data_IF_591800286033
#
_entry.id   IF_591800286033
#
_cell.length_a   1.000
_cell.length_b   1.000
_cell.length_c   1.000
_cell.angle_alpha   90.00
_cell.angle_beta   90.00
_cell.angle_gamma   90.00
#
_symmetry.space_group_name_H-M   'P 1'
#
loop_
_entity.id
_entity.type
_entity.pdbx_description
1 polymer ?
#
# COMPACT_ATOMS: atom_id res chain seq x y z
N UNK A 1 65.40 -39.43 -7.29
CA UNK A 1 63.94 -39.38 -7.15
C UNK A 1 63.73 -38.69 -6.26
N UNK A 2 63.08 -36.97 -7.24
CA UNK A 2 62.29 -36.05 -7.25
C UNK A 2 61.58 -35.86 -6.71
N UNK A 3 60.88 -35.42 -5.64
CA UNK A 3 59.91 -35.18 -4.66
C UNK A 3 58.80 -33.68 -5.90
N UNK A 4 57.73 -34.08 -6.51
CA UNK A 4 57.41 -32.94 -6.82
C UNK A 4 56.31 -32.85 -6.03
N UNK A 5 55.86 -31.54 -5.10
CA UNK A 5 54.93 -30.72 -4.84
C UNK A 5 53.96 -30.38 -5.70
N UNK A 6 52.66 -30.60 -5.71
CA UNK A 6 51.75 -30.40 -5.92
C UNK A 6 51.20 -28.83 -5.35
N UNK A 7 51.05 -27.51 -5.76
CA UNK A 7 50.64 -26.77 -4.64
C UNK A 7 49.09 -26.51 -5.32
N UNK A 8 48.45 -26.90 -4.40
CA UNK A 8 46.91 -26.32 -4.91
C UNK A 8 46.56 -24.96 -5.03
N UNK A 9 46.36 -24.76 -5.93
CA UNK A 9 45.70 -23.21 -6.03
C UNK A 9 44.10 -22.91 -6.05
N UNK A 10 44.17 -22.43 -4.12
CA UNK A 10 42.95 -22.52 -3.97
C UNK A 10 42.40 -21.02 -4.52
N UNK A 11 41.30 -20.96 -5.72
CA UNK A 11 40.57 -19.70 -6.26
C UNK A 11 39.55 -19.58 -5.24
N UNK A 12 39.48 -18.53 -4.23
CA UNK A 12 38.83 -17.65 -3.65
C UNK A 12 37.85 -17.27 -4.75
N UNK A 13 36.79 -17.31 -5.11
CA UNK A 13 35.66 -16.81 -5.49
C UNK A 13 35.08 -15.52 -4.21
N UNK A 14 36.12 -13.86 -5.05
CA UNK A 14 35.37 -12.98 -4.56
C UNK A 14 33.66 -12.66 -4.78
N UNK A 15 32.76 -13.16 -4.57
CA UNK A 15 31.56 -12.41 -4.93
C UNK A 15 31.52 -11.08 -4.50
N UNK A 16 31.88 -10.65 -5.55
CA UNK A 16 31.63 -9.34 -5.52
C UNK A 16 30.05 -9.04 -6.33
N UNK A 17 29.16 -9.22 -4.77
CA UNK A 17 28.03 -8.72 -5.52
C UNK A 17 27.82 -6.71 -6.16
N UNK A 18 27.76 -6.67 -6.72
CA UNK A 18 26.93 -5.52 -7.21
C UNK A 18 25.75 -6.02 -7.00
N UNK A 19 25.57 -4.89 -6.05
CA UNK A 19 24.07 -4.64 -5.85
C UNK A 19 23.27 -4.26 -6.92
N UNK A 20 22.67 -5.38 -7.64
CA UNK A 20 21.60 -5.05 -8.80
C UNK A 20 20.30 -3.99 -8.75
N UNK A 21 20.27 -2.72 -9.12
CA UNK A 21 19.57 -2.20 -8.52
C UNK A 21 18.12 -2.75 -9.09
N UNK A 22 17.22 -2.38 -8.17
CA UNK A 22 15.99 -3.07 -8.44
C UNK A 22 15.27 -2.73 -9.36
N UNK A 23 15.01 -3.92 -10.13
CA UNK A 23 13.98 -3.68 -11.40
C UNK A 23 12.59 -3.35 -10.98
N UNK A 24 11.95 -1.67 -11.39
CA UNK A 24 10.50 -1.76 -10.32
C UNK A 24 9.83 -1.84 -12.12
N UNK A 25 10.43 -2.00 -13.16
CA UNK A 25 9.61 -2.07 -14.33
C UNK A 25 9.77 -3.79 -15.17
N UNK A 26 8.65 -4.16 -14.28
CA UNK A 26 8.63 -6.06 -14.92
C UNK A 26 7.17 -5.88 -15.59
N UNK A 27 7.27 -6.14 -16.98
CA UNK A 27 6.20 -6.60 -17.78
C UNK A 27 5.34 -7.27 -17.78
N UNK A 28 5.76 -8.42 -16.96
CA UNK A 28 5.13 -9.89 -16.11
C UNK A 28 3.74 -9.43 -15.41
N UNK A 29 4.85 -8.48 -14.73
CA UNK A 29 4.03 -7.87 -13.39
C UNK A 29 3.03 -6.72 -13.43
N UNK A 30 3.46 -6.19 -14.24
CA UNK A 30 2.26 -5.27 -14.99
C UNK A 30 1.06 -5.76 -15.64
N UNK A 31 1.31 -7.00 -16.77
CA UNK A 31 0.48 -7.87 -17.14
C UNK A 31 -0.76 -8.55 -15.97
N UNK A 32 -0.59 -8.99 -15.21
CA UNK A 32 -0.66 -9.12 -13.85
C UNK A 32 -1.71 -8.91 -13.14
N UNK A 33 -1.42 -7.96 -12.64
CA UNK A 33 -2.14 -6.72 -11.61
C UNK A 33 -3.54 -5.80 -12.80
N UNK A 34 -3.22 -5.61 -14.29
CA UNK A 34 -4.11 -5.26 -15.41
C UNK A 34 -4.98 -6.29 -15.34
N UNK A 35 -4.46 -7.43 -15.31
CA UNK A 35 -5.82 -8.57 -15.12
C UNK A 35 -6.67 -8.57 -14.01
N UNK A 36 -5.65 -8.39 -13.02
CA UNK A 36 -6.48 -8.73 -11.59
C UNK A 36 -7.43 -7.23 -11.33
N UNK A 37 -6.74 -6.57 -11.79
CA UNK A 37 -7.91 -5.48 -11.43
C UNK A 37 -8.93 -5.46 -12.63
N UNK A 38 -9.45 -6.46 -13.63
CA UNK A 38 -11.06 -7.08 -14.08
C UNK A 38 -11.00 -7.93 -13.64
N UNK A 39 -10.34 -8.91 -12.57
CA UNK A 39 -11.06 -10.05 -12.01
C UNK A 39 -12.39 -9.52 -10.65
N UNK A 40 -13.53 -10.48 -11.31
CA UNK A 40 -14.26 -10.62 -9.88
C UNK A 40 -13.88 -10.97 -8.87
N UNK A 41 -14.18 -10.15 -8.21
CA UNK A 41 -13.77 -10.57 -6.39
C UNK A 41 -14.91 -11.45 -5.82
N UNK A 42 -14.05 -12.70 -5.31
CA UNK A 42 -14.45 -13.99 -4.58
C UNK A 42 -14.83 -13.34 -2.77
N UNK A 43 -15.77 -13.67 -2.43
CA UNK A 43 -16.32 -12.96 -1.10
C UNK A 43 -17.95 -12.53 -0.90
N UNK A 44 -18.34 -11.81 0.28
CA UNK A 44 -19.02 -11.25 0.78
C UNK A 44 -19.26 -10.26 -0.16
N UNK A 45 -20.42 -9.78 -0.75
CA UNK A 45 -20.48 -8.35 -1.39
C UNK A 45 -20.49 -7.13 -0.71
N UNK A 46 -20.08 -5.96 -0.68
CA UNK A 46 -19.97 -5.07 0.15
C UNK A 46 -18.86 -4.73 1.22
N UNK A 47 -18.41 -6.00 0.79
CA UNK A 47 -17.06 -6.49 2.34
C UNK A 47 -15.58 -6.53 1.54
N UNK A 48 -15.07 -5.55 0.72
CA UNK A 48 -13.75 -6.08 0.20
C UNK A 48 -12.80 -6.45 0.91
N UNK A 49 -12.19 -6.28 1.96
CA UNK A 49 -11.83 -6.47 3.34
C UNK A 49 -11.93 -7.94 3.64
N UNK A 50 -12.94 -8.60 3.21
CA UNK A 50 -13.05 -9.87 3.32
C UNK A 50 -13.55 -11.06 2.05
N UNK A 51 -13.07 -9.89 0.47
CA UNK A 51 -13.11 -10.22 -0.21
C UNK A 51 -11.04 -11.30 -1.01
N UNK A 52 -10.84 -11.61 -2.09
CA UNK A 52 -9.90 -12.23 -2.70
C UNK A 52 -10.18 -12.56 -4.41
N UNK A 53 -9.08 -11.96 -4.99
CA UNK A 53 -8.79 -12.54 -5.71
C UNK A 53 -8.31 -13.71 -6.44
N UNK A 54 -8.65 -14.72 -7.19
CA UNK A 54 -7.87 -15.82 -7.27
C UNK A 54 -8.32 -17.14 -6.61
N UNK A 55 -7.90 -18.01 -6.59
CA UNK A 55 -8.55 -19.17 -6.17
C UNK A 55 -7.48 -19.81 -5.01
N UNK A 56 -6.18 -19.61 -5.27
CA UNK A 56 -5.57 -20.38 -4.29
C UNK A 56 -5.91 -19.89 -2.76
N UNK A 57 -5.78 -21.40 -2.08
CA UNK A 57 -5.91 -21.39 -0.73
C UNK A 57 -5.24 -21.88 0.25
N UNK A 58 -4.73 -21.70 1.59
CA UNK A 58 -3.90 -22.41 2.19
C UNK A 58 -4.46 -23.17 3.54
N UNK A 59 -4.26 -24.69 3.49
CA UNK A 59 -4.88 -25.50 4.71
C UNK A 59 -3.84 -24.74 6.10
N UNK A 60 -4.80 -24.34 7.38
CA UNK A 60 -4.39 -23.91 8.28
C UNK A 60 -4.69 -24.58 9.24
N UNK A 61 -5.51 -25.85 9.15
CA UNK A 61 -6.05 -26.67 10.04
C UNK A 61 -4.95 -27.11 11.75
N UNK A 62 -3.57 -27.20 10.94
CA UNK A 62 -2.01 -27.24 11.85
C UNK A 62 -2.00 -26.30 12.93
N UNK A 63 -2.89 -25.15 12.54
CA UNK A 63 -2.76 -23.96 13.66
C UNK A 63 -3.72 -23.56 14.39
N UNK A 64 -4.50 -24.48 14.02
CA UNK A 64 -6.11 -24.21 15.09
C UNK A 64 -5.83 -24.34 16.27
N UNK A 65 -6.47 -23.46 17.41
CA UNK A 65 -6.14 -23.26 18.93
C UNK A 65 -7.70 -22.69 19.45
N UNK A 66 -8.15 -23.60 20.23
CA UNK A 66 -9.24 -23.21 21.29
C UNK A 66 -9.14 -22.08 21.92
N UNK A 67 -10.46 -21.40 22.48
CA UNK A 67 -10.55 -20.44 23.33
C UNK A 67 -9.63 -19.31 22.90
N UNK A 68 -9.91 -18.07 23.51
CA UNK A 68 -9.83 -16.99 23.58
C UNK A 68 -8.05 -16.53 22.95
N UNK A 69 -7.63 -15.91 21.68
CA UNK A 69 -6.12 -16.48 21.50
C UNK A 69 -5.83 -14.42 22.01
N UNK A 70 -4.15 -14.64 21.74
CA UNK A 70 -4.18 -13.25 21.72
C UNK A 70 -2.72 -13.06 20.12
N UNK A 71 -3.38 -11.60 19.85
CA UNK A 71 -2.80 -11.42 18.58
C UNK A 71 -1.81 -10.97 18.77
N UNK A 72 -0.70 -10.95 17.81
CA UNK A 72 0.60 -9.53 18.18
C UNK A 72 1.11 -9.02 16.29
N UNK A 73 1.04 -7.57 16.72
CA UNK A 73 1.11 -7.04 15.55
C UNK A 73 2.19 -6.19 15.41
N UNK A 74 3.06 -6.35 14.61
CA UNK A 74 4.36 -5.90 14.41
C UNK A 74 4.25 -4.80 13.19
N UNK A 75 3.93 -3.27 13.85
CA UNK A 75 3.75 -2.33 12.47
C UNK A 75 5.26 -1.46 12.15
N UNK A 76 5.27 -1.31 11.09
CA UNK A 76 6.18 -0.36 10.39
C UNK A 76 6.30 1.15 11.28
N UNK A 77 5.27 1.39 11.54
CA UNK A 77 5.00 3.08 12.35
C UNK A 77 3.87 3.43 11.99
N UNK A 78 3.55 4.34 12.73
CA UNK A 78 2.23 5.50 12.74
C UNK A 78 2.31 6.64 11.98
N UNK A 79 3.52 6.99 11.03
CA UNK A 79 3.99 8.23 10.09
C UNK A 79 3.42 9.05 9.67
N UNK A 80 2.32 8.41 8.76
CA UNK A 80 1.51 9.14 7.83
C UNK A 80 0.01 8.71 8.27
N UNK A 81 -1.10 9.43 7.82
CA UNK A 81 -2.25 9.37 7.86
C UNK A 81 -3.02 8.47 7.39
N UNK A 82 -2.18 7.60 5.82
CA UNK A 82 -3.42 6.55 5.66
C UNK A 82 -2.80 5.29 6.61
N UNK A 83 -1.84 5.52 7.53
CA UNK A 83 -1.25 4.38 8.80
C UNK A 83 -2.23 4.38 9.97
N UNK A 84 -2.38 6.10 10.04
CA UNK A 84 -3.48 6.46 11.47
C UNK A 84 -4.75 5.99 11.07
N UNK A 85 -5.16 5.89 9.71
CA UNK A 85 -6.57 5.36 9.33
C UNK A 85 -6.42 3.30 9.44
N UNK A 86 -5.69 3.26 8.88
CA UNK A 86 -5.32 1.74 9.21
C UNK A 86 -5.13 1.40 10.30
N UNK A 87 -4.65 1.94 10.88
CA UNK A 87 -4.06 1.37 12.74
C UNK A 87 -6.39 1.41 13.22
N UNK A 88 -6.75 2.40 13.19
CA UNK A 88 -8.21 2.60 13.60
C UNK A 88 -8.65 1.35 13.15
N UNK A 89 -9.01 0.83 12.07
CA UNK A 89 -9.22 -0.31 11.17
C UNK A 89 -9.20 -1.22 11.74
N UNK A 90 -7.59 -1.87 11.77
CA UNK A 90 -7.17 -3.06 12.57
C UNK A 90 -7.76 -3.16 14.27
N UNK A 91 -7.69 -2.06 14.97
CA UNK A 91 -8.18 -1.90 16.35
C UNK A 91 -9.51 -2.50 16.38
N UNK A 92 -10.37 -1.40 15.20
CA UNK A 92 -11.55 -1.69 15.57
C UNK A 92 -11.90 -3.10 14.87
N UNK A 93 -11.60 -3.61 14.16
CA UNK A 93 -12.11 -5.30 13.93
C UNK A 93 -11.72 -5.98 14.67
N UNK A 94 -10.58 -5.69 15.68
CA UNK A 94 -10.27 -6.59 16.89
C UNK A 94 -11.52 -6.54 17.43
N UNK A 95 -12.07 -4.85 17.76
CA UNK A 95 -13.26 -5.30 18.67
C UNK A 95 -14.52 -5.81 18.53
N UNK A 96 -14.63 -5.78 17.35
CA UNK A 96 -15.68 -6.81 16.58
C UNK A 96 -15.86 -8.33 17.22
N UNK A 97 -14.27 -8.56 17.65
CA UNK A 97 -14.03 -10.35 17.66
C UNK A 97 -13.36 -10.25 19.12
N UNK A 98 -13.80 -9.59 20.26
CA UNK A 98 -13.13 -9.39 21.40
C UNK A 98 -13.82 -10.48 22.38
N UNK A 99 -14.76 -11.44 21.98
CA UNK A 99 -14.93 -12.60 22.86
C UNK A 99 -13.89 -13.99 22.17
N UNK A 100 -13.61 -13.79 20.81
CA UNK A 100 -12.31 -14.52 20.18
C UNK A 100 -10.79 -14.22 20.60
N UNK A 101 -10.93 -12.70 20.87
CA UNK A 101 -9.72 -12.19 20.55
C UNK A 101 -9.67 -11.53 22.61
N UNK A 102 -8.53 -12.46 23.26
CA UNK A 102 -8.15 -12.27 24.77
C UNK A 102 -7.63 -10.76 24.68
N UNK A 103 -6.65 -10.23 23.88
CA UNK A 103 -5.39 -9.50 24.01
C UNK A 103 -4.91 -9.50 22.10
N UNK A 104 -4.96 -7.95 21.77
CA UNK A 104 -4.12 -7.52 20.70
C UNK A 104 -3.00 -6.58 20.65
N UNK A 105 -1.77 -7.00 20.81
CA UNK A 105 -0.17 -6.80 21.42
C UNK A 105 -0.03 -5.70 19.92
N UNK A 106 0.27 -4.72 19.89
CA UNK A 106 1.11 -3.70 18.97
C UNK A 106 1.76 -2.83 19.43
N UNK A 107 2.99 -3.74 18.40
CA UNK A 107 4.61 -2.28 19.10
C UNK A 107 4.68 -1.83 17.67
N UNK A 108 5.08 -0.93 17.41
CA UNK A 108 5.34 0.47 16.51
C UNK A 108 6.60 0.59 16.17
N UNK A 109 7.07 0.14 14.69
CA UNK A 109 8.50 0.68 15.04
C UNK A 109 9.41 2.04 14.57
N UNK A 110 8.30 2.85 14.29
CA UNK A 110 8.32 4.19 13.91
C UNK A 110 9.32 4.50 13.12
N UNK A 111 9.13 3.48 11.80
CA UNK A 111 9.79 3.37 10.47
C UNK A 111 11.19 2.97 10.87
N UNK A 112 12.04 2.25 11.50
CA UNK A 112 13.09 1.83 11.61
C UNK A 112 13.00 0.23 11.46
N UNK A 113 13.94 0.16 10.83
CA UNK A 113 14.27 -1.70 11.07
C UNK A 113 14.59 -2.48 11.64
N UNK A 114 15.48 -1.83 12.43
CA UNK A 114 16.55 -2.43 13.39
C UNK A 114 15.51 -2.80 14.83
N UNK A 115 14.90 -1.62 15.02
CA UNK A 115 14.09 -1.51 15.67
C UNK A 115 12.70 -2.45 15.64
N UNK A 116 11.94 -2.56 14.40
CA UNK A 116 11.06 -3.52 13.97
C UNK A 116 11.76 -5.19 14.43
N UNK A 117 12.68 -5.67 14.00
CA UNK A 117 13.52 -6.81 13.89
C UNK A 117 13.43 -6.95 15.43
N UNK A 118 14.03 -6.25 16.40
CA UNK A 118 14.10 -6.48 17.97
C UNK A 118 12.57 -6.44 18.40
N UNK A 119 11.67 -5.81 18.31
CA UNK A 119 10.39 -5.89 18.37
C UNK A 119 9.73 -7.34 17.75
N UNK A 120 9.87 -8.24 16.89
CA UNK A 120 9.34 -8.68 16.62
C UNK A 120 10.12 -10.07 17.47
N UNK A 121 11.65 -10.10 17.63
CA UNK A 121 12.00 -10.72 18.00
C UNK A 121 11.95 -11.23 19.48
N UNK A 122 11.35 -9.88 20.37
CA UNK A 122 10.87 -9.96 21.52
C UNK A 122 9.56 -10.06 22.05
N UNK A 123 8.49 -10.42 20.87
CA UNK A 123 7.55 -10.38 20.71
C UNK A 123 7.27 -12.11 20.27
N UNK A 124 7.86 -13.09 19.81
CA UNK A 124 8.56 -14.35 19.48
C UNK A 124 9.02 -14.76 20.51
N UNK A 125 10.04 -14.69 20.97
CA UNK A 125 10.75 -14.67 22.83
C UNK A 125 9.88 -14.75 23.81
N UNK A 126 8.58 -13.69 23.70
CA UNK A 126 7.96 -13.63 25.03
C UNK A 126 7.05 -15.11 24.94
N UNK A 127 6.57 -15.54 23.90
CA UNK A 127 6.04 -16.92 23.61
C UNK A 127 4.55 -16.77 24.02
N UNK A 128 3.80 -15.40 24.20
CA UNK A 128 2.47 -15.13 24.67
C UNK A 128 1.77 -14.99 22.93
N UNK A 129 2.40 -14.49 21.99
CA UNK A 129 1.50 -14.43 20.58
C UNK A 129 0.91 -15.85 20.23
N UNK A 130 -0.35 -16.05 19.91
CA UNK A 130 -0.88 -17.02 18.77
C UNK A 130 -0.39 -17.11 17.46
N UNK A 131 -0.65 -15.76 16.95
CA UNK A 131 -0.49 -15.54 15.68
C UNK A 131 0.22 -14.32 15.79
N UNK A 132 1.21 -14.33 14.67
CA UNK A 132 2.18 -12.66 14.31
C UNK A 132 1.96 -12.10 13.30
N UNK A 133 1.13 -10.81 13.56
CA UNK A 133 0.52 -10.05 11.82
C UNK A 133 1.80 -9.15 11.84
N UNK A 134 2.75 -8.96 10.71
CA UNK A 134 3.49 -8.21 10.12
C UNK A 134 3.18 -7.14 9.37
N UNK A 135 3.74 -5.81 9.42
CA UNK A 135 3.54 -4.95 7.97
C UNK A 135 4.99 -4.33 8.05
N UNK A 136 5.98 -4.95 7.43
CA UNK A 136 7.08 -4.65 7.55
C UNK A 136 7.14 -3.07 6.85
N UNK A 137 8.53 -2.64 7.37
CA UNK A 137 8.84 -1.61 7.11
C UNK A 137 9.80 -1.49 5.83
N UNK A 138 10.85 -2.33 5.72
CA UNK A 138 11.16 -2.46 4.43
C UNK A 138 11.54 -3.98 4.13
N UNK A 139 11.46 -4.44 2.67
CA UNK A 139 11.03 -6.09 2.11
C UNK A 139 12.14 -6.64 2.87
N UNK A 140 13.43 -6.33 2.40
CA UNK A 140 14.20 -7.13 2.09
C UNK A 140 14.87 -7.37 3.99
N UNK A 141 15.20 -6.13 4.69
CA UNK A 141 15.57 -6.28 6.33
C UNK A 141 15.05 -7.08 6.63
N UNK A 142 13.47 -6.72 6.76
CA UNK A 142 12.64 -7.67 7.72
C UNK A 142 12.46 -9.07 7.28
N UNK A 143 13.06 -9.37 6.09
CA UNK A 143 12.90 -11.07 5.42
C UNK A 143 13.21 -12.07 6.56
N UNK A 144 14.75 -11.64 6.93
CA UNK A 144 15.01 -12.97 8.32
C UNK A 144 14.50 -12.75 9.76
N UNK A 145 13.90 -11.83 9.80
CA UNK A 145 13.22 -12.00 11.32
C UNK A 145 11.78 -12.85 11.02
N UNK A 146 11.09 -11.96 10.00
CA UNK A 146 10.15 -13.04 9.46
C UNK A 146 9.80 -14.11 9.23
N UNK A 147 11.09 -14.97 8.49
CA UNK A 147 11.65 -16.33 8.61
C UNK A 147 11.45 -17.08 9.76
N UNK A 148 12.15 -16.23 11.17
CA UNK A 148 12.92 -16.69 12.10
C UNK A 148 11.30 -16.89 13.10
N UNK A 149 10.19 -15.76 13.08
CA UNK A 149 9.28 -16.70 13.27
C UNK A 149 8.38 -16.89 12.43
N UNK A 150 8.01 -17.21 11.68
CA UNK A 150 7.48 -18.26 10.99
C UNK A 150 8.02 -19.78 11.29
N UNK A 151 8.98 -20.31 11.56
CA UNK A 151 9.67 -21.28 12.56
C UNK A 151 8.99 -21.83 13.81
N UNK A 152 7.75 -20.69 14.57
CA UNK A 152 7.69 -20.47 15.77
C UNK A 152 5.58 -20.82 16.21
N UNK A 153 5.20 -19.83 15.08
CA UNK A 153 3.67 -19.69 15.03
C UNK A 153 3.59 -19.35 13.95
N UNK A 154 2.04 -19.18 13.80
CA UNK A 154 1.59 -18.61 12.06
C UNK A 154 2.06 -17.16 12.15
N UNK A 155 2.50 -16.82 10.78
CA UNK A 155 2.88 -15.06 10.39
C UNK A 155 2.03 -14.87 9.12
N UNK A 156 1.09 -14.00 9.58
CA UNK A 156 0.26 -12.98 8.48
C UNK A 156 0.97 -12.16 8.30
N UNK A 157 1.47 -11.52 6.88
CA UNK A 157 2.00 -10.33 5.92
C UNK A 157 1.04 -9.93 5.26
N UNK A 158 1.07 -8.07 5.41
CA UNK A 158 0.12 -7.75 4.98
C UNK A 158 1.07 -6.11 4.76
N UNK A 159 0.46 -5.54 3.67
CA UNK A 159 0.53 -3.92 2.67
C UNK A 159 1.50 -3.90 2.17
N UNK A 160 2.87 -4.10 2.83
CA UNK A 160 4.66 -4.61 2.57
C UNK A 160 4.76 -5.96 2.41
N UNK A 161 5.55 -6.25 1.29
CA UNK A 161 5.60 -8.26 1.86
C UNK A 161 7.14 -8.13 2.14
N UNK A 162 7.48 -9.82 1.92
CA UNK A 162 8.61 -10.21 2.46
C UNK A 162 9.19 -11.06 0.71
N UNK A 163 10.63 -11.00 1.08
CA UNK A 163 11.29 -12.02 0.36
C UNK A 163 11.49 -13.42 0.50
N UNK A 164 10.27 -13.92 1.06
CA UNK A 164 10.28 -15.43 1.62
C UNK A 164 8.83 -15.73 1.67
N UNK A 165 8.17 -17.13 1.15
CA UNK A 165 6.97 -17.55 1.19
C UNK A 165 6.49 -18.37 2.20
N UNK A 166 7.60 -18.10 3.65
CA UNK A 166 6.88 -18.74 4.83
C UNK A 166 5.72 -17.83 5.08
N UNK A 167 5.08 -16.98 5.18
CA UNK A 167 3.99 -16.73 5.80
C UNK A 167 2.98 -17.46 5.72
N UNK A 168 1.86 -17.53 6.40
CA UNK A 168 0.62 -18.59 5.99
C UNK A 168 -0.37 -17.96 4.90
N UNK A 169 0.38 -16.35 4.88
CA UNK A 169 -0.58 -15.42 3.24
C UNK A 169 0.05 -13.83 3.81
N UNK A 170 -0.27 -13.55 2.10
CA UNK A 170 0.67 -12.35 2.03
C UNK A 170 -0.28 -11.86 1.28
N UNK A 171 -1.16 -10.42 2.49
CA UNK A 171 -2.17 -9.72 2.40
C UNK A 171 -1.79 -8.55 1.64
N UNK A 172 -2.60 -8.13 0.15
CA UNK A 172 -2.35 -6.79 -0.43
C UNK A 172 -3.62 -6.48 -1.48
N UNK A 173 -3.98 -5.30 -1.60
CA UNK A 173 -4.73 -4.70 -2.69
C UNK A 173 -3.94 -5.43 -4.07
N UNK A 174 -4.48 -4.97 -4.92
CA UNK A 174 -3.59 -5.84 -6.37
C UNK A 174 -2.40 -4.95 -6.43
N UNK A 175 -1.92 -3.83 -6.49
CA UNK A 175 -0.97 -3.19 -5.93
C UNK A 175 -0.51 -1.95 -6.73
N UNK A 176 0.84 -1.49 -6.42
CA UNK A 176 1.43 -0.46 -7.00
C UNK A 176 1.52 -0.12 -8.64
N UNK A 177 1.42 -1.55 -9.16
CA UNK A 177 0.71 -1.54 -10.58
C UNK A 177 -0.29 -1.35 -10.79
N UNK A 178 -1.71 -1.80 -10.19
CA UNK A 178 -2.65 -1.51 -10.38
C UNK A 178 -2.92 -0.41 -10.23
N UNK A 179 -2.83 0.47 -8.86
CA UNK A 179 -2.80 2.03 -8.76
C UNK A 179 -1.89 2.75 -9.79
N UNK A 180 -1.05 2.66 -10.96
CA UNK A 180 -0.23 3.21 -11.66
C UNK A 180 -0.98 3.05 -12.99
N UNK A 181 -1.51 1.83 -13.34
CA UNK A 181 -2.76 1.76 -14.00
C UNK A 181 -3.79 2.55 -13.97
N UNK A 182 -4.36 2.30 -13.30
CA UNK A 182 -5.94 3.14 -12.70
C UNK A 182 -5.79 4.71 -13.19
N UNK A 183 -4.63 5.23 -12.52
CA UNK A 183 -4.57 6.40 -12.52
C UNK A 183 -3.75 7.27 -14.22
N UNK A 184 -2.29 6.22 -14.70
CA UNK A 184 -2.09 6.47 -15.63
C UNK A 184 -3.16 6.17 -17.05
N UNK A 185 -3.74 5.36 -16.71
CA UNK A 185 -4.90 5.45 -17.96
C UNK A 185 -5.98 6.20 -18.33
N UNK A 186 -6.32 6.63 -16.58
CA UNK A 186 -7.69 7.99 -16.77
C UNK A 186 -6.68 9.26 -17.34
N UNK A 187 -5.65 9.63 -16.95
CA UNK A 187 -5.10 10.47 -17.79
C UNK A 187 -4.68 10.66 -18.95
N UNK A 188 -4.45 9.33 -20.10
CA UNK A 188 -4.03 9.02 -20.88
C UNK A 188 -5.38 9.47 -21.86
N UNK A 189 -6.82 8.97 -21.12
CA UNK A 189 -8.02 8.94 -22.15
C UNK A 189 -8.51 10.02 -21.83
N UNK A 190 -7.57 11.57 -21.58
CA UNK A 190 -7.96 13.22 -21.48
C UNK A 190 -7.08 13.51 -22.39
N UNK A 191 -5.56 13.35 -22.50
CA UNK A 191 -4.86 14.14 -22.90
C UNK A 191 -4.86 13.43 -24.35
N UNK A 192 -4.16 14.30 -25.33
CA UNK A 192 -3.45 13.92 -26.53
C UNK A 192 -2.41 13.88 -26.35
N UNK A 193 -1.81 13.93 -27.77
CA UNK A 193 -0.20 12.87 -27.68
C UNK A 193 0.63 14.31 -27.83
N UNK A 194 1.46 14.11 -27.41
CA UNK A 194 2.40 15.50 -26.50
C UNK A 194 2.11 16.89 -25.67
N UNK A 195 0.46 16.28 -25.21
CA UNK A 195 -0.20 17.07 -23.85
C UNK A 195 1.22 16.35 -22.72
N UNK A 196 1.37 17.15 -21.96
CA UNK A 196 2.47 17.44 -20.55
C UNK A 196 1.87 16.63 -19.23
N UNK A 197 2.74 15.95 -18.69
CA UNK A 197 2.13 15.50 -17.25
C UNK A 197 3.06 16.04 -16.23
N UNK A 198 3.23 16.28 -15.27
CA UNK A 198 4.08 16.57 -14.18
C UNK A 198 3.08 15.34 -13.38
N UNK A 199 4.76 14.73 -12.95
CA UNK A 199 4.74 13.62 -11.87
C UNK A 199 5.02 14.13 -10.61
N UNK A 200 4.34 13.75 -9.60
CA UNK A 200 4.74 14.06 -8.55
C UNK A 200 4.64 12.95 -7.18
N UNK A 201 5.73 12.59 -7.10
CA UNK A 201 6.28 11.33 -6.19
C UNK A 201 6.36 12.11 -4.82
N UNK A 202 6.20 10.61 -3.84
CA UNK A 202 7.12 10.77 -2.35
C UNK A 202 7.78 11.07 -2.34
N UNK A 203 8.28 9.87 -2.29
CA UNK A 203 10.40 9.36 -2.43
C UNK A 203 10.71 8.43 -3.12
N UNK A 204 12.35 8.36 -3.28
CA UNK A 204 12.53 7.20 -3.69
C UNK A 204 12.74 6.05 -3.33
N UNK A 205 12.64 4.87 -3.69
CA UNK A 205 13.04 3.61 -3.46
C UNK A 205 12.08 3.01 -2.14
N UNK A 206 10.72 2.99 -2.57
CA UNK A 206 10.12 2.39 -1.82
C UNK A 206 9.27 1.96 -2.67
N UNK A 207 9.22 0.06 -2.97
CA UNK A 207 8.68 -0.64 -4.06
C UNK A 207 7.19 -0.41 -4.45
N UNK A 208 6.52 0.20 -3.49
CA UNK A 208 4.72 -0.12 -4.49
C UNK A 208 5.07 1.69 -4.29
N UNK A 209 5.98 2.55 -4.92
CA UNK A 209 5.92 3.98 -5.12
C UNK A 209 6.38 4.26 -6.41
N UNK A 210 7.31 3.09 -6.59
CA UNK A 210 8.15 2.78 -7.88
C UNK A 210 7.26 2.43 -8.89
N UNK A 211 6.57 0.87 -8.40
CA UNK A 211 5.93 0.25 -9.11
C UNK A 211 4.47 1.00 -9.46
N UNK A 212 3.98 1.73 -8.49
CA UNK A 212 2.93 2.99 -9.44
C UNK A 212 3.44 4.23 -10.89
N UNK A 213 4.71 4.46 -10.34
CA UNK A 213 5.49 5.49 -11.26
C UNK A 213 5.64 4.35 -12.61
N UNK A 214 6.63 3.25 -12.70
CA UNK A 214 6.44 2.54 -13.90
C UNK A 214 5.18 1.87 -14.42
N UNK A 215 4.53 1.87 -14.15
CA UNK A 215 3.13 1.59 -14.77
C UNK A 215 2.60 2.85 -14.92
N UNK A 216 2.45 3.58 -14.57
CA UNK A 216 1.93 5.11 -15.08
C UNK A 216 2.77 5.88 -16.21
N UNK A 217 4.00 5.79 -16.27
CA UNK A 217 5.02 6.07 -17.10
C UNK A 217 4.94 5.15 -18.34
N UNK A 218 4.94 4.19 -18.39
CA UNK A 218 4.70 3.48 -19.48
C UNK A 218 3.32 3.22 -20.26
N UNK A 219 2.24 3.61 -19.57
CA UNK A 219 1.08 3.83 -20.04
C UNK A 219 1.43 5.37 -20.65
N UNK A 220 2.04 5.95 -20.45
CA UNK A 220 2.13 7.60 -20.74
C UNK A 220 3.02 7.58 -22.01
N UNK A 221 4.18 6.55 -22.46
CA UNK A 221 5.04 6.49 -23.70
C UNK A 221 4.30 6.06 -24.40
N UNK A 222 2.96 4.88 -24.20
CA UNK A 222 2.34 4.91 -24.86
C UNK A 222 1.51 5.33 -25.72
N UNK A 223 0.73 6.34 -25.24
CA UNK A 223 0.50 7.22 -25.21
C UNK A 223 0.85 8.46 -26.46
N UNK A 224 1.89 8.42 -26.09
CA UNK A 224 2.83 9.62 -26.53
C UNK A 224 2.30 10.76 -25.78
N UNK A 225 2.37 10.55 -24.54
CA UNK A 225 2.00 12.04 -23.45
C UNK A 225 3.62 11.98 -23.11
N UNK A 226 4.04 13.57 -22.45
CA UNK A 226 5.59 13.98 -22.08
C UNK A 226 5.60 13.98 -20.83
N UNK A 227 5.69 13.40 -20.13
CA UNK A 227 6.63 13.49 -18.63
C UNK A 227 7.36 14.34 -18.61
N UNK A 228 6.96 15.96 -18.26
CA UNK A 228 7.71 17.09 -18.54
C UNK A 228 8.84 17.21 -17.21
N UNK A 229 8.05 16.10 -15.68
CA UNK A 229 9.07 16.18 -14.51
C UNK A 229 9.08 14.65 -13.85
N UNK A 230 9.24 14.27 -13.02
CA UNK A 230 8.95 13.96 -12.09
C UNK A 230 9.92 13.66 -10.30
N UNK A 231 8.65 14.08 -9.48
CA UNK A 231 9.51 14.95 -8.56
C UNK A 231 8.88 14.76 -7.48
N UNK A 232 10.71 14.55 -6.22
CA UNK A 232 10.23 14.38 -5.41
C UNK A 232 9.28 15.16 -3.91
N UNK A 233 8.15 15.20 -3.65
CA UNK A 233 7.19 16.32 -2.63
C UNK A 233 7.49 16.11 -1.52
N UNK A 234 8.12 14.55 -0.67
CA UNK A 234 8.17 14.06 0.38
C UNK A 234 7.31 14.11 1.50
N UNK A 235 5.54 14.03 0.87
CA UNK A 235 4.51 14.59 1.43
C UNK A 235 4.38 15.58 1.93
N UNK A 236 5.20 16.64 1.42
CA UNK A 236 5.19 18.30 2.53
C UNK A 236 3.96 19.41 1.16
N UNK A 237 3.14 19.80 1.70
CA UNK A 237 1.89 20.38 0.68
C UNK A 237 2.85 21.90 0.82
N UNK A 238 4.00 22.53 0.82
CA UNK A 238 4.89 23.53 0.64
C UNK A 238 5.55 23.07 -0.69
N UNK A 239 6.27 22.28 -0.15
CA UNK A 239 7.23 22.08 -1.32
C UNK A 239 6.59 21.10 -3.15
N UNK A 240 5.26 20.63 -2.30
CA UNK A 240 4.47 20.44 -3.67
C UNK A 240 4.25 21.35 -4.58
N UNK A 241 3.66 22.32 -4.20
CA UNK A 241 3.28 23.60 -4.43
C UNK A 241 3.77 24.91 -4.95
N UNK A 242 5.02 24.81 -4.79
CA UNK A 242 6.57 24.96 -5.06
C UNK A 242 6.75 24.74 -5.87
N UNK A 243 7.20 23.36 -6.34
CA UNK A 243 7.55 22.74 -7.31
C UNK A 243 6.37 23.00 -8.67
N UNK A 244 4.92 23.14 -8.44
CA UNK A 244 4.22 22.78 -9.12
C UNK A 244 4.13 24.62 -9.92
N UNK A 245 3.95 25.41 -8.75
CA UNK A 245 5.03 26.97 -9.37
C UNK A 245 5.74 27.24 -10.21
N UNK A 246 6.76 26.31 -9.63
CA UNK A 246 8.19 26.34 -10.68
C UNK A 246 8.13 26.51 -12.08
N UNK A 247 7.46 25.03 -12.39
CA UNK A 247 6.97 24.92 -13.47
C UNK A 247 6.10 25.88 -14.08
N UNK A 248 5.14 26.18 -13.30
CA UNK A 248 4.04 27.10 -14.33
C UNK A 248 5.07 28.44 -14.84
N UNK A 249 6.17 29.05 -13.48
CA UNK A 249 6.89 29.89 -13.69
C UNK A 249 7.62 29.89 -14.76
N UNK A 250 8.02 28.84 -15.27
CA UNK A 250 8.85 28.88 -16.71
C UNK A 250 8.26 28.39 -17.84
N UNK A 251 6.42 28.56 -17.71
CA UNK A 251 6.01 29.24 -18.96
C UNK A 251 5.34 27.41 -19.22
N UNK A 252 5.55 26.37 -18.43
CA UNK A 252 5.48 25.12 -18.67
C UNK A 252 4.13 24.87 -18.99
N UNK A 253 3.11 24.48 -19.99
CA UNK A 253 1.61 24.00 -19.85
C UNK A 253 1.43 22.91 -18.96
N UNK A 254 0.67 22.66 -18.29
CA UNK A 254 0.71 21.25 -17.83
C UNK A 254 -0.84 20.63 -17.65
N UNK A 255 -0.85 19.66 -18.58
CA UNK A 255 -2.48 19.29 -18.92
C UNK A 255 -2.87 18.51 -17.66
N UNK A 256 -1.69 17.78 -17.13
CA UNK A 256 -2.05 17.35 -16.52
C UNK A 256 -0.96 16.85 -14.95
N UNK A 257 -1.90 16.63 -13.53
CA UNK A 257 -0.93 16.08 -12.33
C UNK A 257 -0.91 14.51 -12.03
N UNK A 258 -0.09 13.62 -12.40
CA UNK A 258 0.17 12.24 -11.67
C UNK A 258 1.00 12.43 -10.19
N UNK A 259 0.38 11.61 -9.46
CA UNK A 259 0.30 11.57 -8.38
C UNK A 259 0.66 9.97 -7.96
N UNK A 260 2.09 9.74 -7.09
CA UNK A 260 1.76 8.47 -6.67
C UNK A 260 1.02 7.62 -5.25
N UNK A 261 0.84 9.40 -4.52
CA UNK A 261 -0.22 9.27 -3.68
C UNK A 261 -1.05 10.87 -3.35
N UNK A 262 -2.13 10.70 -2.89
CA UNK A 262 -3.50 11.48 -2.44
C UNK A 262 -3.06 12.84 -1.79
N UNK A 263 -1.47 12.55 -0.77
CA UNK A 263 -1.53 13.28 0.80
C UNK A 263 -1.26 15.39 0.42
N UNK A 264 -0.79 15.09 -0.64
CA UNK A 264 -0.62 16.54 -1.62
C UNK A 264 -1.44 17.09 -2.67
N UNK A 265 -2.39 16.05 -2.60
CA UNK A 265 -3.18 16.72 -3.98
C UNK A 265 -3.98 18.29 -4.03
N UNK A 266 -4.67 17.91 -2.76
CA UNK A 266 -5.46 19.67 -2.92
C UNK A 266 -3.99 20.83 -2.87
N UNK A 267 -2.69 20.27 -2.01
CA UNK A 267 -1.47 21.55 -2.59
C UNK A 267 -1.41 21.68 -4.26
N UNK A 268 -1.14 20.44 -4.39
CA UNK A 268 -1.15 20.84 -6.35
C UNK A 268 -2.13 21.76 -6.80
N UNK A 269 -3.64 21.59 -6.57
CA UNK A 269 -4.75 21.87 -6.94
C UNK A 269 -4.19 23.78 -6.76
N UNK A 270 -4.21 23.90 -5.28
CA UNK A 270 -3.73 25.36 -4.94
C UNK A 270 -2.83 26.17 -6.12
N UNK A 271 -2.30 25.60 -6.47
CA UNK A 271 -0.90 26.34 -6.73
C UNK A 271 -1.62 26.98 -8.64
N UNK A 272 -2.45 26.11 -9.03
CA UNK A 272 -3.18 26.80 -10.26
C UNK A 272 -4.23 27.58 -9.78
N UNK A 273 -5.00 27.77 -8.73
CA UNK A 273 -5.61 28.24 -8.28
C UNK A 273 -4.74 29.93 -7.67
N UNK A 274 -3.96 29.52 -7.32
CA UNK A 274 -3.52 31.22 -6.96
C UNK A 274 -2.44 31.81 -8.41
N UNK A 275 -2.35 30.92 -9.18
CA UNK A 275 -1.83 31.51 -11.19
C UNK A 275 -3.05 31.86 -11.98
N UNK A 276 -4.38 31.78 -11.11
CA UNK A 276 -5.81 31.50 -11.79
C UNK A 276 -5.31 31.10 -13.08
N UNK A 277 -4.68 29.96 -13.19
CA UNK A 277 -5.14 29.11 -14.33
C UNK A 277 -6.01 28.12 -14.02
N UNK A 278 -6.46 27.23 -15.02
CA UNK A 278 -8.02 26.35 -15.02
C UNK A 278 -7.04 24.52 -14.43
N UNK A 279 -8.03 24.05 -13.51
CA UNK A 279 -7.09 22.70 -13.10
C UNK A 279 -6.93 21.98 -14.01
N UNK A 280 -5.50 21.54 -13.77
CA UNK A 280 -5.37 20.51 -14.77
C UNK A 280 -5.94 18.98 -14.45
N UNK A 281 -5.86 18.18 -15.39
CA UNK A 281 -6.61 16.60 -14.91
C UNK A 281 -5.55 15.75 -14.12
N UNK A 282 -6.04 15.38 -12.89
CA UNK A 282 -5.80 15.13 -11.88
C UNK A 282 -5.54 13.52 -10.99
N UNK A 283 -5.14 12.94 -10.93
CA UNK A 283 -4.70 11.17 -9.50
C UNK A 283 -4.52 11.90 -8.26
N UNK A 284 -5.46 11.93 -7.49
CA UNK A 284 -5.19 12.56 -6.25
C UNK A 284 -6.11 11.55 -4.84
N UNK A 285 -5.75 10.05 -5.21
CA UNK A 285 -6.09 8.92 -4.05
C UNK A 285 -8.01 9.08 -3.72
N UNK A 286 -7.94 8.71 -2.38
CA UNK A 286 -9.37 8.87 -1.50
C UNK A 286 -9.52 9.94 -0.60
N UNK A 287 -8.29 10.62 -0.52
CA UNK A 287 -8.56 11.40 1.13
C UNK A 287 -9.62 11.97 0.78
N UNK A 288 -10.15 12.41 1.75
CA UNK A 288 -11.51 13.40 2.34
C UNK A 288 -11.21 14.58 1.55
N UNK A 289 -10.34 15.32 1.76
CA UNK A 289 -9.91 16.63 1.44
C UNK A 289 -9.58 16.78 -0.01
N UNK A 290 -9.20 15.99 -0.91
CA UNK A 290 -9.23 16.19 -2.31
C UNK A 290 -10.44 15.34 -2.83
N UNK A 291 -11.28 14.48 -2.55
CA UNK A 291 -12.39 14.09 -2.99
C UNK A 291 -13.57 15.41 -2.44
N UNK A 292 -13.46 16.23 -1.47
CA UNK A 292 -14.80 17.10 -1.38
C UNK A 292 -14.38 18.45 -2.22
N UNK A 293 -12.27 18.70 -2.69
CA UNK A 293 -12.30 19.56 -3.36
C UNK A 293 -12.80 19.07 -4.76
N UNK A 294 -12.41 18.01 -5.31
CA UNK A 294 -13.36 16.87 -6.73
C UNK A 294 -14.45 17.59 -6.80
N UNK A 295 -15.62 17.07 -5.76
CA UNK A 295 -16.93 17.35 -5.87
C UNK A 295 -17.25 19.02 -6.07
N UNK A 296 -16.55 19.86 -5.22
CA UNK A 296 -16.88 21.27 -5.45
C UNK A 296 -16.42 21.84 -6.66
N UNK A 297 -15.15 21.83 -6.67
CA UNK A 297 -14.44 22.65 -8.00
C UNK A 297 -14.99 21.60 -9.20
N UNK A 298 -15.60 21.05 -9.48
CA UNK A 298 -15.93 19.99 -10.46
C UNK A 298 -14.73 19.42 -11.34
N UNK A 299 -13.97 19.01 -10.43
CA UNK A 299 -12.30 18.41 -11.31
C UNK A 299 -12.26 16.95 -12.27
N UNK A 300 -11.61 17.37 -13.26
CA UNK A 300 -11.64 16.12 -13.95
C UNK A 300 -10.51 14.99 -13.67
N UNK A 301 -11.06 14.45 -12.53
CA UNK A 301 -9.87 13.81 -11.73
C UNK A 301 -10.36 11.97 -11.33
N UNK A 302 -9.52 11.13 -10.85
CA UNK A 302 -9.45 9.79 -10.25
C UNK A 302 -8.80 9.97 -9.21
N UNK A 303 -9.79 9.19 -8.03
CA UNK A 303 -9.08 8.33 -7.06
C UNK A 303 -8.31 7.02 -7.03
N UNK A 304 -7.25 6.66 -7.66
CA UNK A 304 -6.79 5.48 -7.90
C UNK A 304 -6.67 4.78 -6.18
N UNK A 305 -6.79 4.02 -5.68
CA UNK A 305 -6.59 3.49 -3.97
C UNK A 305 -5.71 2.60 -4.02
N UNK A 306 -5.41 2.71 -2.85
CA UNK A 306 -4.52 1.60 -2.06
C UNK A 306 -5.41 1.31 -0.61
N UNK A 307 -5.97 0.50 -0.41
CA UNK A 307 -7.35 0.55 0.41
C UNK A 307 -6.67 0.27 1.96
N UNK A 308 -7.08 1.20 3.08
CA UNK A 308 -6.93 1.21 4.10
C UNK A 308 -8.17 0.07 4.78
N UNK A 309 -8.86 -0.65 4.20
CA UNK A 309 -9.40 -1.51 4.75
C UNK A 309 -8.79 -2.95 4.16
N UNK A 310 -7.61 -3.07 3.74
CA UNK A 310 -7.12 -4.36 4.19
C UNK A 310 -6.26 -4.45 6.11
N UNK A 311 -5.80 -3.39 6.34
CA UNK A 311 -5.84 -3.72 7.73
C UNK A 311 -6.92 -4.44 8.83
N UNK A 312 -8.40 -4.70 7.80
CA UNK A 312 -9.14 -5.22 8.66
C UNK A 312 -9.08 -6.68 8.13
N UNK A 313 -8.63 -6.84 7.28
CA UNK A 313 -8.06 -8.21 7.00
C UNK A 313 -7.29 -9.09 7.50
N UNK A 314 -6.52 -8.33 7.94
CA UNK A 314 -4.95 -9.14 8.87
C UNK A 314 -5.44 -9.27 10.30
N UNK A 315 -6.52 -9.11 10.67
CA UNK A 315 -7.01 -9.38 12.14
C UNK A 315 -8.17 -10.40 11.64
N UNK A 316 -8.86 -10.68 10.47
CA UNK A 316 -9.61 -11.79 10.05
C UNK A 316 -9.03 -13.09 9.53
N UNK A 317 -8.03 -12.89 8.90
CA UNK A 317 -7.38 -13.83 8.12
C UNK A 317 -6.13 -14.67 9.54
N UNK A 318 -5.56 -13.60 10.19
CA UNK A 318 -5.53 -14.46 11.71
C UNK A 318 -6.18 -15.38 12.57
N UNK A 319 -7.12 -14.41 12.79
CA UNK A 319 -8.63 -15.40 13.78
C UNK A 319 -9.25 -16.71 12.56
N UNK A 320 -8.74 -16.63 11.25
CA UNK A 320 -9.70 -17.59 10.42
C UNK A 320 -8.27 -19.06 10.45
N UNK A 321 -7.16 -18.26 10.54
CA UNK A 321 -5.74 -19.06 10.25
C UNK A 321 -5.74 -19.93 11.77
N UNK A 322 -5.99 -19.45 13.04
CA UNK A 322 -6.48 -19.96 14.24
C UNK A 322 -7.56 -20.79 14.48
N UNK A 323 -8.47 -20.55 13.85
CA UNK A 323 -9.71 -21.08 13.81
C UNK A 323 -9.38 -22.95 12.99
N UNK A 324 -8.32 -22.75 12.28
CA UNK A 324 -8.50 -23.35 11.10
C UNK A 324 -9.04 -24.08 9.78
N UNK A 325 -9.51 -22.52 9.39
CA UNK A 325 -10.08 -22.26 8.28
C UNK A 325 -9.25 -21.73 7.32
N UNK A 326 -9.51 -22.63 5.99
CA UNK A 326 -8.43 -22.12 4.90
C UNK A 326 -8.72 -20.47 4.50
N UNK A 327 -7.66 -19.71 3.94
CA UNK A 327 -7.18 -18.85 3.94
C UNK A 327 -6.91 -18.60 2.52
N UNK A 328 -6.99 -17.87 1.82
CA UNK A 328 -6.75 -17.38 0.11
C UNK A 328 -4.91 -17.26 0.62
N UNK A 329 -3.91 -18.00 -0.29
CA UNK A 329 -2.61 -17.79 -0.09
C UNK A 329 -2.46 -18.50 -1.39
N UNK A 330 -0.93 -18.22 -1.64
CA UNK A 330 0.12 -17.30 -0.79
C UNK A 330 -0.20 -15.53 -0.81
N UNK A 331 -0.75 -15.32 -1.53
CA UNK A 331 -0.78 -14.52 -1.93
C UNK A 331 -2.40 -13.95 -2.14
N UNK A 332 -2.62 -13.22 -0.63
CA UNK A 332 -4.43 -12.94 -0.26
C UNK A 332 -4.41 -11.34 -1.06
N UNK A 333 -5.07 -11.58 -2.36
CA UNK A 333 -4.67 -10.64 -3.13
C UNK A 333 -6.68 -9.46 -2.81
N UNK A 334 -6.27 -8.45 -2.71
CA UNK A 334 -7.72 -7.89 -1.88
C UNK A 334 -8.19 -7.50 -3.64
N UNK A 335 -9.13 -6.84 -3.85
CA UNK A 335 -9.67 -6.25 -4.88
C UNK A 335 -9.34 -4.69 -4.50
N UNK A 336 -9.39 -3.69 -5.78
CA UNK A 336 -8.81 -2.54 -5.58
C UNK A 336 -9.59 -1.45 -6.49
N UNK A 337 -10.89 -1.19 -6.30
CA UNK A 337 -11.45 -0.60 -6.26
C UNK A 337 -10.93 1.09 -7.03
N UNK A 338 -11.53 1.83 -8.02
CA UNK A 338 -11.19 3.49 -7.90
C UNK A 338 -12.19 3.88 -7.71
N UNK A 339 -12.32 5.50 -7.20
CA UNK A 339 -13.16 6.40 -6.96
C UNK A 339 -13.01 7.17 -8.39
N UNK A 340 -14.34 6.87 -9.04
CA UNK A 340 -14.57 7.54 -10.35
C UNK A 340 -16.10 9.04 -10.06
N UNK A 341 -16.03 9.40 -11.13
CA UNK A 341 -17.05 10.71 -10.70
C UNK A 341 -18.13 10.22 -10.67
N UNK A 342 -19.06 8.95 -11.53
CA UNK A 342 -20.16 8.23 -11.05
C UNK A 342 -20.13 8.09 -9.81
N UNK A 343 -19.06 7.86 -9.01
CA UNK A 343 -19.29 7.42 -7.40
C UNK A 343 -18.51 7.77 -6.40
N UNK A 344 -18.32 9.11 -7.04
CA UNK A 344 -17.62 9.74 -6.07
C UNK A 344 -18.48 10.54 -4.75
N UNK A 345 -19.98 10.77 -4.80
CA UNK A 345 -20.61 11.43 -4.12
C UNK A 345 -21.08 10.21 -2.66
N UNK A 346 -20.43 8.90 -2.98
CA UNK A 346 -21.01 8.22 -2.06
C UNK A 346 -19.21 7.77 -0.95
N UNK A 347 -18.53 8.27 -1.73
CA UNK A 347 -17.72 8.33 -0.40
C UNK A 347 -17.05 9.74 -0.07
N UNK A 348 -17.45 11.00 -0.53
CA UNK A 348 -17.24 12.07 0.52
C UNK A 348 -18.28 12.32 1.17
N UNK A 349 -17.36 12.30 2.79
CA UNK A 349 -17.86 12.31 4.00
C UNK A 349 -17.65 13.44 4.93
N UNK A 350 -18.26 14.88 4.70
CA UNK A 350 -17.54 15.90 5.72
C UNK A 350 -17.78 15.96 7.06
N UNK A 351 -18.38 14.55 7.69
CA UNK A 351 -17.93 14.65 8.99
C UNK A 351 -16.41 14.40 9.43
N UNK A 352 -15.82 13.52 8.44
CA UNK A 352 -14.54 12.92 8.88
C UNK A 352 -13.76 13.88 8.65
N UNK A 353 -12.11 14.36 9.17
CA UNK A 353 -11.26 15.20 9.02
C UNK A 353 -10.71 14.99 7.39
N UNK A 354 -10.20 16.39 6.92
CA UNK A 354 -9.44 16.31 5.42
C UNK A 354 -8.66 15.12 5.31
N UNK A 355 -7.56 14.46 5.80
CA UNK A 355 -6.69 13.73 6.13
C UNK A 355 -7.35 12.22 6.23
N UNK A 356 -8.53 11.95 5.91
CA UNK A 356 -9.25 10.48 5.92
C UNK A 356 -9.17 10.18 4.94
N UNK A 357 -8.91 8.41 4.73
CA UNK A 357 -8.94 7.64 3.87
C UNK A 357 -10.52 7.23 3.56
N UNK A 358 -11.38 6.58 2.55
CA UNK A 358 -12.69 6.82 2.31
C UNK A 358 -12.77 5.57 2.30
N UNK A 359 -11.80 4.57 1.70
CA UNK A 359 -12.14 3.14 1.04
C UNK A 359 -11.27 2.45 2.99
N UNK A 360 -12.12 2.62 3.18
CA UNK A 360 -11.20 2.52 4.76
C UNK A 360 -12.22 1.23 5.41
N UNK A 361 -13.38 0.84 4.69
CA UNK A 361 -14.40 0.04 5.78
C UNK A 361 -14.81 0.10 6.77
N UNK A 362 -15.07 1.25 7.24
CA UNK A 362 -14.68 1.89 8.38
C UNK A 362 -16.49 2.26 9.02
N UNK A 363 -16.87 2.34 8.39
CA UNK A 363 -18.30 3.29 8.38
C UNK A 363 -19.27 2.33 9.39
N UNK A 364 -19.26 0.93 9.47
CA UNK A 364 -19.71 0.45 10.28
C UNK A 364 -19.32 -0.21 11.63
N UNK A 365 -17.75 0.20 11.28
CA UNK A 365 -16.75 -0.13 13.03
C UNK A 365 -17.49 0.55 14.18
N UNK A 366 -16.71 -0.07 15.00
CA UNK A 366 -17.24 0.46 16.45
C UNK A 366 -16.00 2.04 16.92
N UNK A 367 -17.25 3.05 17.09
CA UNK A 367 -16.88 4.29 17.15
C UNK A 367 -16.42 5.29 15.76
N UNK A 368 -16.82 4.74 14.82
CA UNK A 368 -17.22 5.59 14.41
C UNK A 368 -18.58 6.46 14.37
N UNK A 369 -17.59 7.81 13.74
CA UNK A 369 -16.50 8.42 13.02
C UNK A 369 -15.62 9.08 13.98
N UNK A 370 -15.90 9.10 15.03
CA UNK A 370 -15.16 9.66 16.22
C UNK A 370 -13.58 9.23 16.61
N UNK A 371 -13.37 8.11 16.33
CA UNK A 371 -12.12 6.72 16.44
C UNK A 371 -11.15 7.51 15.43
N UNK A 372 -11.76 7.79 14.27
CA UNK A 372 -10.78 8.59 13.27
C UNK A 372 -10.89 9.81 12.85
N UNK A 373 -11.40 10.77 14.05
CA UNK A 373 -11.05 12.06 14.35
C UNK A 373 -12.71 12.70 13.79
N UNK A 374 -13.84 12.23 13.19
CA UNK A 374 -14.67 13.02 12.64
C UNK A 374 -15.73 13.28 13.64
N UNK A 375 -16.64 13.88 13.18
CA UNK A 375 -17.78 14.43 13.74
C UNK A 375 -19.08 13.89 14.14
N UNK A 376 -20.03 13.60 14.62
CA UNK A 376 -21.40 13.21 14.87
C UNK A 376 -22.33 13.87 13.49
#
# INVERSE_FOLDING_TARGET
MKLKIILAASVALACTGEALAQNFNDPAEFKKQREQLSMKPQGPEGKPWAQHLGDGMVDTAKYKKDGPVTLCFSNAGVFNPWRVVGLNNLNAEAELHKDRIKELVVVDAEGKDEKQISDIEALVSGGRCDALIVSPNTTAALTPAVEAACGKLPVIVFDRGVNTQCPVTYIHPVGGYGFGITSGEFIASKLAKGDNVLALRIMPGVDVLETRYSAAKTIFDEAGINVIGSEFTGSDRAKTKSIVEDYINRGEKIEAIWMDAGDTATAALEAFEDAGLPYPVISGEDQQDFLRKWQSEKLTAVGPSYPTYQWRTAIIAALDVLDGKQVPGPEWVLPQPAITEDVLAEFVDERMPPLHYSLCGCQELPGYPERWGGKK
#
